data_IF_839806835252
#
_entry.id   IF_839806835252
#
_cell.length_a   1.000
_cell.length_b   1.000
_cell.length_c   1.000
_cell.angle_alpha   90.00
_cell.angle_beta   90.00
_cell.angle_gamma   90.00
#
_symmetry.space_group_name_H-M   'P 1'
#
loop_
_entity.id
_entity.type
_entity.pdbx_description
1 polymer ?
#
# COMPACT_ATOMS: atom_id res chain seq x y z
N UNK A 1 -42.55 -62.27 9.43
CA UNK A 1 -43.89 -62.58 9.08
C UNK A 1 -45.17 -61.80 9.68
N UNK A 2 -46.01 -61.19 9.70
CA UNK A 2 -47.34 -60.75 9.84
C UNK A 2 -47.19 -59.55 10.35
N UNK A 3 -47.78 -58.67 9.89
CA UNK A 3 -48.47 -57.58 9.49
C UNK A 3 -49.70 -56.98 10.47
N UNK A 4 -49.72 -55.51 10.04
CA UNK A 4 -50.87 -54.96 10.73
C UNK A 4 -51.81 -54.97 12.34
N UNK A 5 -52.08 -53.60 12.49
CA UNK A 5 -53.59 -53.12 12.77
C UNK A 5 -53.06 -51.68 13.13
N UNK A 6 -54.22 -51.33 12.46
CA UNK A 6 -54.13 -49.50 12.42
C UNK A 6 -55.28 -49.32 13.27
N UNK A 7 -55.56 -48.22 14.24
CA UNK A 7 -56.75 -47.49 14.15
C UNK A 7 -56.49 -45.86 14.12
N UNK A 8 -57.65 -45.57 13.72
CA UNK A 8 -57.82 -43.97 13.76
C UNK A 8 -58.66 -43.47 15.12
N UNK A 9 -58.03 -42.10 15.20
CA UNK A 9 -59.18 -41.24 16.96
C UNK A 9 -59.17 -39.93 15.68
N UNK A 10 -60.74 -39.47 15.39
CA UNK A 10 -60.66 -38.05 15.40
C UNK A 10 -60.50 -37.31 15.84
N UNK A 11 -60.11 -36.23 15.70
CA UNK A 11 -60.46 -34.66 16.84
C UNK A 11 -60.70 -33.78 16.19
N UNK A 12 -61.83 -33.04 16.86
CA UNK A 12 -62.57 -31.76 16.33
C UNK A 12 -61.77 -30.80 16.74
N UNK A 13 -62.31 -29.87 15.45
CA UNK A 13 -61.89 -28.45 15.65
C UNK A 13 -62.24 -27.70 16.58
N UNK A 14 -61.70 -26.76 17.52
CA UNK A 14 -61.86 -25.73 18.22
C UNK A 14 -60.91 -24.48 17.59
N UNK A 15 -62.02 -23.46 17.12
CA UNK A 15 -60.56 -22.53 16.46
C UNK A 15 -60.88 -21.37 17.69
N UNK A 16 -59.18 -20.16 17.35
CA UNK A 16 -58.71 -19.37 18.65
C UNK A 16 -58.44 -18.03 17.12
N UNK A 17 -58.65 -17.16 17.50
CA UNK A 17 -58.34 -16.19 16.81
C UNK A 17 -56.70 -16.08 16.58
N UNK A 18 -56.40 -15.82 15.50
CA UNK A 18 -54.63 -15.81 15.02
C UNK A 18 -54.68 -14.19 16.03
N UNK A 19 -53.96 -13.53 16.75
CA UNK A 19 -53.34 -12.48 17.08
C UNK A 19 -52.12 -12.31 16.36
N UNK A 20 -52.15 -11.83 14.74
CA UNK A 20 -51.19 -11.49 13.96
C UNK A 20 -50.20 -10.30 14.81
N UNK A 21 -49.30 -10.22 14.69
CA UNK A 21 -48.13 -8.52 15.06
C UNK A 21 -48.58 -7.98 13.78
N UNK A 22 -49.24 -6.80 14.22
CA UNK A 22 -49.56 -5.76 13.68
C UNK A 22 -48.53 -4.85 13.20
N UNK A 23 -48.35 -4.74 11.31
CA UNK A 23 -47.77 -3.93 10.34
C UNK A 23 -46.84 -2.58 10.95
N UNK A 24 -46.41 -2.65 11.38
CA UNK A 24 -45.60 -1.07 11.77
C UNK A 24 -44.91 -1.11 10.33
N UNK A 25 -45.70 0.03 9.92
CA UNK A 25 -44.12 0.50 8.61
C UNK A 25 -43.26 0.52 8.64
N UNK A 26 -42.62 0.16 8.13
CA UNK A 26 -40.77 0.20 8.13
C UNK A 26 -40.72 2.03 8.07
N UNK A 27 -39.56 2.29 8.55
CA UNK A 27 -39.39 4.19 8.37
C UNK A 27 -39.20 4.16 6.77
N UNK A 28 -39.47 5.22 6.12
CA UNK A 28 -39.29 5.87 5.13
C UNK A 28 -37.93 5.62 4.83
N UNK A 29 -37.26 5.74 3.74
CA UNK A 29 -35.84 5.54 3.21
C UNK A 29 -35.32 6.67 3.50
N UNK A 30 -34.96 7.16 4.22
CA UNK A 30 -33.90 8.13 4.33
C UNK A 30 -32.77 8.10 2.91
N UNK A 31 -33.41 8.84 1.50
CA UNK A 31 -32.80 8.92 0.53
C UNK A 31 -31.39 9.77 0.82
N UNK A 32 -30.26 9.08 0.93
CA UNK A 32 -29.27 9.29 0.71
C UNK A 32 -28.80 8.49 -0.70
N UNK A 33 -28.60 9.89 -1.51
CA UNK A 33 -28.11 9.36 -2.67
C UNK A 33 -26.76 9.19 -2.65
N UNK A 34 -26.05 8.26 -2.16
CA UNK A 34 -24.49 7.77 -1.78
C UNK A 34 -24.78 7.51 -3.90
N UNK A 35 -24.33 8.91 -4.22
CA UNK A 35 -23.21 8.86 -5.21
C UNK A 35 -22.22 8.50 -5.15
N UNK A 36 -21.58 7.77 -5.63
CA UNK A 36 -20.63 7.33 -5.81
C UNK A 36 -18.93 8.55 -5.75
N UNK A 37 -18.77 8.87 -4.63
CA UNK A 37 -17.59 10.25 -4.91
C UNK A 37 -16.55 9.46 -6.33
N UNK A 38 -16.94 9.83 -7.34
CA UNK A 38 -15.37 9.73 -8.29
C UNK A 38 -14.50 10.87 -7.88
N UNK A 39 -13.79 10.04 -6.75
CA UNK A 39 -12.47 11.17 -6.65
C UNK A 39 -11.80 11.63 -8.14
N UNK A 40 -11.64 12.66 -7.44
CA UNK A 40 -10.54 13.98 -8.77
C UNK A 40 -9.45 12.91 -8.88
N UNK A 41 -8.49 12.10 -8.20
CA UNK A 41 -7.49 11.40 -8.18
C UNK A 41 -7.37 10.43 -8.56
N UNK A 42 -6.76 10.12 -10.13
CA UNK A 42 -6.66 8.91 -10.37
C UNK A 42 -5.57 8.46 -10.67
N UNK A 43 -4.46 8.62 -9.25
CA UNK A 43 -3.26 7.98 -9.62
C UNK A 43 -3.03 6.64 -8.42
N UNK A 44 -2.27 5.78 -9.17
CA UNK A 44 -1.81 4.43 -8.40
C UNK A 44 -0.82 5.26 -7.34
N UNK A 45 -0.44 4.53 -6.23
CA UNK A 45 1.24 4.23 -5.33
C UNK A 45 0.55 5.34 -4.29
N UNK A 46 -0.58 5.87 -3.84
CA UNK A 46 -0.79 7.11 -3.09
C UNK A 46 0.31 7.31 -2.34
N UNK A 47 0.84 8.45 -1.78
CA UNK A 47 1.79 8.53 -0.71
C UNK A 47 1.27 10.40 0.16
N UNK A 48 0.97 9.98 1.17
CA UNK A 48 0.67 10.98 2.22
C UNK A 48 1.50 10.84 3.44
N UNK A 49 1.92 12.34 3.71
CA UNK A 49 2.15 12.45 5.27
C UNK A 49 0.96 13.35 5.75
N UNK A 50 1.14 14.15 6.92
CA UNK A 50 0.44 14.94 7.92
C UNK A 50 1.81 15.71 8.33
N UNK A 51 1.41 17.28 8.04
CA UNK A 51 2.73 17.72 9.11
C UNK A 51 1.81 19.00 9.59
N UNK A 52 1.59 19.64 11.20
CA UNK A 52 0.61 19.92 11.89
C UNK A 52 -0.63 19.90 11.21
N UNK A 53 -1.68 20.75 11.22
CA UNK A 53 -3.04 20.61 10.79
C UNK A 53 -2.82 20.49 9.14
N UNK A 54 -1.67 20.18 8.43
CA UNK A 54 -1.68 20.34 6.69
C UNK A 54 -1.56 18.40 6.15
N UNK A 55 -2.24 18.15 5.75
CA UNK A 55 -2.44 16.67 4.98
C UNK A 55 -1.24 17.52 3.35
N UNK A 56 -0.15 16.24 2.87
CA UNK A 56 0.49 17.04 1.95
C UNK A 56 0.56 15.32 1.34
N UNK A 57 0.24 15.40 -0.19
CA UNK A 57 0.20 14.02 -0.96
C UNK A 57 1.10 14.70 -1.78
N UNK A 58 2.27 13.24 -2.45
CA UNK A 58 2.85 13.15 -3.67
C UNK A 58 1.79 12.11 -4.49
N UNK A 59 1.96 12.75 -5.74
CA UNK A 59 1.62 11.73 -6.51
C UNK A 59 2.43 12.25 -8.40
N UNK A 60 2.07 11.06 -9.01
CA UNK A 60 2.67 10.68 -10.55
C UNK A 60 1.72 10.86 -11.81
N UNK A 61 2.16 11.74 -13.00
CA UNK A 61 1.18 11.05 -13.95
C UNK A 61 1.99 10.36 -14.68
N UNK A 62 2.89 9.90 -14.47
CA UNK A 62 3.69 8.94 -15.08
C UNK A 62 4.95 9.61 -16.08
N UNK A 63 5.26 10.96 -16.13
CA UNK A 63 6.18 11.82 -16.33
C UNK A 63 6.78 12.72 -15.47
N UNK A 64 5.47 13.09 -14.76
CA UNK A 64 6.00 14.35 -13.56
C UNK A 64 5.97 14.27 -12.17
N UNK A 65 6.09 15.05 -11.67
CA UNK A 65 5.76 14.42 -10.04
C UNK A 65 4.84 16.35 -9.70
N UNK A 66 3.82 15.79 -8.83
CA UNK A 66 2.58 17.10 -8.50
C UNK A 66 2.72 16.14 -6.63
N UNK A 67 2.37 17.98 -6.40
CA UNK A 67 2.13 17.89 -4.28
C UNK A 67 0.51 18.57 -4.65
N UNK A 68 -0.53 18.33 -3.71
CA UNK A 68 -1.65 18.74 -2.65
C UNK A 68 -1.50 19.00 -1.82
N UNK A 69 -1.80 19.72 -1.33
CA UNK A 69 -1.83 20.40 0.63
C UNK A 69 -3.42 20.50 0.95
N UNK A 70 -3.99 20.02 1.75
CA UNK A 70 -5.34 20.35 2.00
C UNK A 70 -5.49 19.73 3.57
N UNK A 71 -6.48 20.57 4.56
CA UNK A 71 -6.40 20.52 5.81
C UNK A 71 -7.07 18.93 6.67
N UNK A 72 -7.21 18.68 5.43
CA UNK A 72 -7.75 16.60 5.69
C UNK A 72 -7.37 16.03 4.25
N UNK A 73 -7.43 14.53 4.70
CA UNK A 73 -7.40 13.61 3.60
C UNK A 73 -8.32 13.62 2.37
N UNK A 74 -9.49 13.94 3.02
CA UNK A 74 -10.61 14.28 2.05
C UNK A 74 -11.07 15.32 0.90
N UNK A 75 -10.09 16.48 1.66
CA UNK A 75 -10.02 17.80 1.15
C UNK A 75 -8.84 17.63 0.15
N UNK A 76 -8.04 17.07 0.42
CA UNK A 76 -6.71 16.34 -1.04
C UNK A 76 -7.57 16.16 -2.35
N UNK A 77 -8.91 15.75 -2.18
CA UNK A 77 -9.20 14.85 -3.48
C UNK A 77 -10.13 16.33 -4.57
N UNK A 78 -10.18 17.39 -3.79
CA UNK A 78 -9.98 18.70 -4.46
C UNK A 78 -9.31 19.57 -4.45
N UNK A 79 -8.23 19.53 -3.75
CA UNK A 79 -7.02 20.44 -3.75
C UNK A 79 -6.64 20.43 -5.19
N UNK A 80 -6.01 21.96 -5.69
CA UNK A 80 -5.29 21.17 -6.35
C UNK A 80 -4.02 21.10 -6.68
N UNK A 81 -3.34 20.42 -8.22
CA UNK A 81 -1.90 19.76 -7.98
C UNK A 81 -1.07 20.99 -8.40
N UNK A 82 0.07 20.98 -7.55
CA UNK A 82 1.12 22.18 -7.92
C UNK A 82 2.27 20.54 -8.43
N UNK A 83 3.15 21.21 -9.43
CA UNK A 83 4.00 20.80 -9.94
C UNK A 83 5.10 20.74 -9.70
N UNK A 84 5.62 19.98 -8.83
CA UNK A 84 6.79 19.85 -7.77
C UNK A 84 8.32 19.62 -9.12
N UNK A 85 7.85 18.55 -9.95
CA UNK A 85 9.41 18.45 -10.69
C UNK A 85 8.57 17.94 -12.57
N UNK A 86 9.35 18.80 -13.51
CA UNK A 86 8.77 18.82 -14.35
C UNK A 86 9.72 17.90 -15.45
N UNK A 87 10.29 16.75 -14.59
CA UNK A 87 11.16 15.78 -16.16
C UNK A 87 12.02 16.72 -16.79
N UNK A 88 12.97 17.80 -16.55
CA UNK A 88 14.07 18.10 -17.42
C UNK A 88 14.60 17.06 -18.47
N UNK A 89 14.86 15.78 -18.12
CA UNK A 89 15.54 14.86 -18.84
C UNK A 89 15.39 14.16 -19.39
N UNK A 90 13.53 13.87 -19.84
CA UNK A 90 12.90 12.97 -19.93
C UNK A 90 12.74 11.54 -20.06
N UNK A 91 13.24 11.02 -18.80
CA UNK A 91 13.21 10.12 -18.30
C UNK A 91 11.89 9.18 -18.76
N UNK A 92 11.20 7.98 -18.75
CA UNK A 92 10.22 7.77 -18.81
C UNK A 92 9.92 6.91 -17.16
N UNK A 93 8.81 6.54 -17.61
CA UNK A 93 8.02 5.36 -16.51
C UNK A 93 8.35 6.27 -14.90
N UNK A 94 7.76 7.36 -14.68
CA UNK A 94 7.90 7.97 -13.03
C UNK A 94 6.71 7.39 -12.41
N UNK A 95 7.21 7.02 -11.49
CA UNK A 95 6.57 5.59 -10.34
C UNK A 95 6.44 5.80 -8.89
N UNK A 96 5.35 6.07 -8.72
CA UNK A 96 5.55 5.69 -6.77
C UNK A 96 6.24 6.65 -6.20
N UNK A 97 5.68 8.09 -6.11
CA UNK A 97 6.60 8.88 -5.38
C UNK A 97 6.50 9.16 -4.10
N UNK A 98 7.24 8.70 -3.19
CA UNK A 98 7.12 8.41 -1.68
C UNK A 98 7.36 10.08 -1.19
N UNK A 99 6.51 10.66 -0.49
CA UNK A 99 6.97 11.99 -0.07
C UNK A 99 6.91 11.60 1.85
N UNK A 100 8.42 12.21 2.02
CA UNK A 100 8.56 11.85 3.68
C UNK A 100 9.23 13.44 4.24
N UNK A 101 9.08 13.66 5.82
CA UNK A 101 9.78 14.63 5.80
C UNK A 101 11.07 14.49 6.65
N UNK A 102 12.38 14.69 6.52
CA UNK A 102 13.79 14.30 6.91
C UNK A 102 14.25 15.97 7.68
N UNK A 103 14.03 16.16 9.14
CA UNK A 103 14.19 17.29 10.01
C UNK A 103 13.05 18.06 9.26
N UNK A 104 13.45 19.64 8.58
CA UNK A 104 12.62 20.56 8.02
C UNK A 104 12.83 20.41 6.69
N UNK A 105 12.84 19.60 6.05
CA UNK A 105 13.01 19.28 4.72
C UNK A 105 11.68 18.15 3.98
N UNK A 106 11.31 18.31 3.27
CA UNK A 106 10.25 17.57 2.42
C UNK A 106 11.48 16.89 1.22
N UNK A 107 11.36 15.50 1.47
CA UNK A 107 12.26 14.43 0.63
C UNK A 107 11.04 13.92 -0.21
N UNK A 108 11.20 13.69 -2.02
CA UNK A 108 10.10 13.01 -2.36
C UNK A 108 10.91 11.78 -3.05
N UNK A 109 10.82 10.34 -2.56
CA UNK A 109 11.18 9.37 -3.38
C UNK A 109 10.70 8.67 -4.74
N UNK A 110 11.05 8.55 -5.82
CA UNK A 110 10.38 8.03 -7.01
C UNK A 110 11.24 6.79 -7.18
N UNK A 111 10.76 6.35 -8.31
CA UNK A 111 11.23 5.46 -9.58
C UNK A 111 10.86 6.28 -10.63
N UNK A 112 12.42 6.37 -11.55
CA UNK A 112 12.13 6.89 -12.93
C UNK A 112 13.34 5.41 -14.09
N UNK A 113 12.95 5.45 -15.21
CA UNK A 113 13.53 5.09 -16.60
C UNK A 113 12.64 4.01 -16.91
N UNK A 114 12.63 3.62 -17.99
CA UNK A 114 11.93 2.56 -19.03
C UNK A 114 12.71 1.43 -18.84
N UNK A 115 11.76 0.45 -19.03
CA UNK A 115 12.17 -1.10 -18.51
C UNK A 115 13.27 -1.37 -17.51
N UNK A 116 14.30 -2.14 -17.80
CA UNK A 116 15.14 -1.94 -16.94
C UNK A 116 15.84 -1.50 -16.48
N UNK A 117 15.49 -0.11 -16.99
CA UNK A 117 16.67 0.99 -16.61
C UNK A 117 15.67 2.22 -15.39
N UNK A 118 14.72 1.24 -15.02
CA UNK A 118 14.60 1.90 -13.31
C UNK A 118 15.58 2.06 -12.38
N UNK A 119 15.73 3.43 -11.76
CA UNK A 119 16.47 3.54 -10.65
C UNK A 119 15.82 4.64 -9.70
N UNK A 120 16.11 4.49 -8.34
CA UNK A 120 15.30 5.30 -7.44
C UNK A 120 16.13 6.93 -7.68
N UNK A 121 15.34 7.69 -7.39
CA UNK A 121 15.42 9.21 -7.63
C UNK A 121 15.34 9.83 -6.39
N UNK A 122 15.80 11.44 -5.75
CA UNK A 122 14.84 12.31 -5.19
C UNK A 122 15.22 13.50 -5.44
N UNK A 123 14.05 14.27 -5.13
CA UNK A 123 14.31 16.02 -5.15
C UNK A 123 13.63 15.88 -3.51
N UNK A 124 14.44 17.33 -3.17
CA UNK A 124 13.89 17.78 -1.78
C UNK A 124 13.83 19.66 -2.08
N UNK A 125 12.86 19.63 -0.87
CA UNK A 125 12.40 21.52 -0.91
C UNK A 125 12.36 21.37 0.77
N UNK A 126 12.44 22.85 1.31
CA UNK A 126 11.66 23.26 2.53
C UNK A 126 10.29 23.71 2.46
N UNK A 127 9.72 23.76 1.21
CA UNK A 127 8.43 24.01 1.15
C UNK A 127 7.95 22.85 0.20
N UNK A 128 6.58 22.32 0.92
CA UNK A 128 5.92 21.16 0.97
C UNK A 128 5.39 21.18 -1.07
N UNK A 129 5.17 22.00 -1.63
CA UNK A 129 4.39 22.18 -2.58
C UNK A 129 5.51 23.17 -3.84
N UNK A 130 6.80 23.91 -3.49
CA UNK A 130 7.66 24.23 -4.36
C UNK A 130 8.72 23.73 -3.72
N UNK A 131 9.61 24.81 -4.99
CA UNK A 131 11.32 24.96 -4.66
C UNK A 131 11.76 23.93 -4.83
N UNK A 132 11.57 22.77 -4.85
CA UNK A 132 11.93 21.37 -4.87
C UNK A 132 13.30 21.11 -5.73
N UNK A 133 14.34 20.39 -5.48
CA UNK A 133 16.01 20.34 -6.12
C UNK A 133 15.64 19.68 -7.46
N UNK A 134 16.73 19.89 -8.02
CA UNK A 134 17.28 19.05 -9.78
C UNK A 134 17.11 17.71 -8.89
N UNK A 135 16.28 16.17 -9.54
CA UNK A 135 16.35 14.90 -9.26
C UNK A 135 17.78 14.27 -9.17
N UNK A 136 17.95 13.75 -7.59
CA UNK A 136 19.23 13.22 -7.49
C UNK A 136 19.43 11.69 -7.80
N UNK A 137 19.86 11.08 -8.65
CA UNK A 137 19.95 8.98 -9.09
C UNK A 137 20.09 9.13 -7.75
N UNK A 138 19.58 8.15 -7.13
CA UNK A 138 20.21 7.22 -5.53
C UNK A 138 21.32 6.68 -6.32
N UNK A 139 22.64 6.20 -5.42
CA UNK A 139 23.61 5.68 -5.37
C UNK A 139 23.41 4.14 -5.09
N UNK A 140 22.33 3.26 -5.54
CA UNK A 140 22.07 2.24 -4.46
C UNK A 140 23.33 0.98 -4.43
N UNK A 141 23.34 0.15 -3.52
CA UNK A 141 24.29 -0.84 -3.99
C UNK A 141 24.24 -1.82 -5.34
N UNK A 142 25.44 -1.93 -6.11
CA UNK A 142 25.45 -2.68 -7.30
C UNK A 142 24.55 -2.08 -8.52
N UNK A 143 23.99 -1.44 -8.39
CA UNK A 143 23.18 -0.36 -9.55
C UNK A 143 22.25 -1.34 -10.09
N UNK A 144 21.32 -1.69 -9.21
CA UNK A 144 19.87 -3.09 -9.83
C UNK A 144 19.07 -1.90 -10.73
N UNK A 145 17.94 -2.58 -11.39
CA UNK A 145 16.96 -1.92 -11.13
C UNK A 145 15.90 -2.10 -9.76
N UNK A 146 15.65 -1.11 -9.72
CA UNK A 146 14.67 -0.60 -7.95
C UNK A 146 13.81 0.71 -8.64
N UNK A 147 12.88 0.21 -7.77
CA UNK A 147 11.62 0.88 -7.36
C UNK A 147 10.76 0.98 -5.79
N UNK A 148 9.69 1.82 -5.77
CA UNK A 148 9.17 1.92 -4.49
C UNK A 148 10.00 2.26 -3.26
N UNK A 149 11.27 3.34 -3.74
CA UNK A 149 12.13 3.31 -2.20
C UNK A 149 11.77 3.92 -1.29
N UNK A 150 11.78 3.93 -0.23
CA UNK A 150 11.16 5.02 0.92
C UNK A 150 12.98 4.88 2.10
N UNK A 151 12.77 6.10 2.51
CA UNK A 151 13.60 5.87 4.02
C UNK A 151 12.91 6.31 4.44
N UNK A 152 13.66 5.86 6.00
CA UNK A 152 12.62 6.29 7.74
C UNK A 152 14.29 5.89 8.62
N UNK A 153 13.83 6.81 9.54
CA UNK A 153 14.89 6.38 11.09
C UNK A 153 14.34 5.19 11.86
N UNK A 154 15.30 4.27 12.10
CA UNK A 154 14.85 2.98 12.79
C UNK A 154 15.91 3.10 14.23
N UNK A 155 16.01 3.17 15.48
CA UNK A 155 17.21 2.99 16.58
C UNK A 155 18.29 4.32 16.41
N UNK A 156 18.08 5.41 15.51
CA UNK A 156 18.73 6.26 15.39
C UNK A 156 20.07 6.06 14.12
N UNK A 157 19.40 5.42 13.48
CA UNK A 157 19.91 4.79 12.34
C UNK A 157 18.99 5.17 10.95
N UNK A 158 19.57 6.03 9.68
CA UNK A 158 18.63 5.79 8.58
C UNK A 158 18.97 4.47 7.77
N UNK A 159 17.69 4.12 6.62
CA UNK A 159 17.68 3.12 6.39
C UNK A 159 16.75 3.23 5.15
N UNK A 160 17.24 3.24 4.20
CA UNK A 160 16.47 3.35 2.83
C UNK A 160 15.82 1.61 2.73
N UNK A 161 14.35 1.65 2.57
CA UNK A 161 14.19 0.13 1.67
C UNK A 161 13.44 0.57 0.36
N UNK A 162 13.90 -0.37 -0.52
CA UNK A 162 13.26 -0.55 -1.82
C UNK A 162 12.43 -1.93 -2.03
N UNK A 163 11.98 -1.74 -3.35
CA UNK A 163 11.99 -3.30 -4.13
C UNK A 163 13.10 -3.19 -5.29
N UNK A 164 13.77 -4.20 -4.93
CA UNK A 164 14.90 -4.47 -6.71
C UNK A 164 14.74 -6.11 -7.13
N UNK A 165 15.37 -5.63 -8.12
CA UNK A 165 15.69 -6.88 -8.85
C UNK A 165 17.41 -7.40 -8.33
N UNK A 166 17.27 -8.89 -8.21
CA UNK A 166 18.70 -10.00 -7.48
C UNK A 166 19.80 -9.56 -8.58
N UNK A 167 19.19 -9.38 -9.65
CA UNK A 167 20.02 -9.92 -10.83
C UNK A 167 19.98 -8.87 -11.92
N UNK A 168 20.82 -8.98 -12.91
CA UNK A 168 20.13 -7.85 -13.62
C UNK A 168 19.62 -7.92 -14.98
N UNK A 169 18.61 -8.77 -14.74
CA UNK A 169 17.48 -9.32 -16.01
C UNK A 169 16.04 -9.42 -14.81
N UNK A 170 15.28 -9.11 -16.04
CA UNK A 170 14.05 -9.32 -15.59
C UNK A 170 13.55 -10.25 -14.98
N UNK A 171 12.78 -10.20 -13.46
CA UNK A 171 12.72 -11.63 -12.72
C UNK A 171 11.85 -11.07 -12.03
N UNK A 172 12.72 -11.83 -9.96
CA UNK A 172 12.10 -11.66 -9.10
C UNK A 172 12.25 -10.26 -8.54
N UNK A 173 11.27 -9.43 -7.96
CA UNK A 173 11.18 -8.52 -7.41
C UNK A 173 11.18 -8.71 -5.66
N UNK A 174 11.94 -8.30 -5.34
CA UNK A 174 12.82 -8.63 -3.67
C UNK A 174 12.60 -7.17 -3.19
N UNK A 175 12.57 -7.24 -1.52
CA UNK A 175 12.79 -6.15 -0.86
C UNK A 175 14.22 -6.14 -0.19
N UNK A 176 14.59 -4.95 -0.46
CA UNK A 176 16.17 -4.81 0.32
C UNK A 176 16.10 -3.59 0.88
N UNK A 177 17.41 -3.41 2.12
CA UNK A 177 17.37 -2.54 2.79
C UNK A 177 18.93 -1.97 2.94
N UNK A 178 18.66 -0.92 2.83
CA UNK A 178 20.56 -0.59 3.32
C UNK A 178 20.59 0.69 4.29
N UNK A 179 21.85 0.84 4.64
CA UNK A 179 22.26 2.27 5.37
C UNK A 179 21.78 3.53 4.95
N UNK A 180 22.08 4.74 5.64
CA UNK A 180 21.95 5.83 4.58
C UNK A 180 22.87 6.48 5.30
N UNK A 181 23.57 7.33 5.08
CA UNK A 181 24.73 8.54 6.07
C UNK A 181 23.63 9.91 5.62
N UNK A 182 23.12 10.66 4.79
CA UNK A 182 21.47 11.48 4.53
C UNK A 182 20.66 11.11 3.78
N UNK A 183 19.45 12.08 2.89
CA UNK A 183 18.21 11.69 2.22
C UNK A 183 19.15 11.02 1.24
N UNK A 184 19.79 11.49 0.46
CA UNK A 184 19.92 11.30 -0.67
C UNK A 184 21.09 10.35 -1.12
N UNK A 185 22.39 9.67 0.02
CA UNK A 185 23.01 8.40 0.30
C UNK A 185 23.08 7.49 0.75
N UNK A 186 23.24 6.45 -0.08
CA UNK A 186 22.99 4.91 0.57
C UNK A 186 24.30 4.77 1.10
N UNK A 187 24.81 3.88 1.73
CA UNK A 187 25.71 3.79 2.35
C UNK A 187 25.82 1.67 2.65
N UNK A 188 27.43 1.14 2.47
CA UNK A 188 27.40 -0.15 2.56
C UNK A 188 26.60 -1.27 1.62
N UNK A 189 26.68 -2.40 2.09
CA UNK A 189 25.91 -3.18 0.84
C UNK A 189 24.03 -3.21 1.03
N UNK A 190 23.25 -3.89 0.26
CA UNK A 190 21.88 -4.17 0.18
C UNK A 190 21.79 -5.55 0.75
N UNK A 191 21.49 -5.98 1.72
CA UNK A 191 20.50 -6.74 2.52
C UNK A 191 19.17 -6.92 1.75
N UNK A 192 18.82 -8.59 1.73
CA UNK A 192 17.57 -8.91 1.02
C UNK A 192 17.04 -8.90 2.79
N UNK A 193 15.73 -8.58 2.57
CA UNK A 193 14.70 -8.91 3.85
C UNK A 193 13.48 -9.51 3.43
N UNK A 194 13.56 -9.36 2.53
CA UNK A 194 11.98 -10.86 1.76
C UNK A 194 12.18 -11.00 0.46
N UNK A 195 11.90 -12.10 -0.06
CA UNK A 195 12.04 -12.81 -1.23
C UNK A 195 10.72 -13.29 -1.48
N UNK A 196 9.86 -13.23 -2.93
CA UNK A 196 8.47 -14.22 -2.76
C UNK A 196 8.66 -15.81 -2.94
N UNK A 197 8.79 -16.27 -1.71
CA UNK A 197 8.87 -17.69 -1.55
C UNK A 197 8.00 -18.62 -1.19
N UNK A 198 6.43 -17.92 -0.43
CA UNK A 198 5.48 -18.21 0.03
C UNK A 198 4.40 -18.53 -1.02
N UNK A 199 3.67 -19.54 -0.94
CA UNK A 199 2.82 -20.13 -1.85
C UNK A 199 1.82 -18.94 -2.38
N UNK A 200 1.47 -17.75 -1.58
CA UNK A 200 0.52 -17.19 -1.78
C UNK A 200 1.41 -15.57 -2.14
N UNK A 201 2.30 -15.90 -2.63
CA UNK A 201 3.51 -15.02 -2.83
C UNK A 201 3.70 -15.15 -4.53
N UNK A 202 3.42 -15.93 -5.20
CA UNK A 202 3.43 -17.09 -6.50
C UNK A 202 1.98 -17.28 -7.28
N UNK A 203 0.89 -16.58 -6.89
CA UNK A 203 -0.31 -17.10 -7.24
C UNK A 203 -0.88 -17.11 -8.52
N UNK A 204 -0.27 -16.54 -9.27
CA UNK A 204 -0.69 -15.64 -10.81
C UNK A 204 0.37 -16.36 -11.80
N UNK A 205 0.35 -17.66 -12.57
CA UNK A 205 1.04 -18.66 -13.25
C UNK A 205 1.10 -17.60 -14.49
N UNK A 206 0.78 -17.21 -15.09
CA UNK A 206 1.01 -16.48 -16.20
C UNK A 206 1.18 -15.10 -16.65
N UNK A 207 2.20 -14.29 -16.61
CA UNK A 207 3.54 -15.14 -16.23
C UNK A 207 3.72 -15.25 -14.94
N UNK A 208 4.95 -16.23 -14.39
CA UNK A 208 4.99 -16.26 -12.95
C UNK A 208 5.22 -15.57 -12.13
N UNK A 209 4.70 -14.44 -11.15
CA UNK A 209 5.04 -13.36 -10.62
C UNK A 209 5.45 -13.78 -9.32
N UNK A 210 6.49 -13.00 -8.97
CA UNK A 210 7.32 -12.85 -8.25
C UNK A 210 7.53 -11.38 -7.70
N UNK A 211 6.67 -10.92 -7.03
CA UNK A 211 6.78 -10.02 -6.75
C UNK A 211 6.78 -9.33 -4.93
N UNK A 212 7.42 -8.72 -4.54
CA UNK A 212 7.40 -7.94 -3.47
C UNK A 212 8.16 -6.61 -3.37
N UNK A 213 7.11 -5.89 -3.53
CA UNK A 213 7.17 -4.27 -3.94
C UNK A 213 6.53 -3.58 -2.85
N UNK A 214 6.53 -2.08 -3.44
CA UNK A 214 5.30 -0.82 -2.23
C UNK A 214 5.71 -1.10 -0.72
N UNK A 215 7.30 -1.47 -0.19
CA UNK A 215 7.68 -1.08 1.08
C UNK A 215 7.39 0.27 1.86
N UNK A 216 6.33 -0.20 2.66
CA UNK A 216 5.50 0.67 3.56
C UNK A 216 6.35 0.54 5.17
N UNK A 217 7.16 1.76 5.92
CA UNK A 217 7.77 1.51 7.24
C UNK A 217 6.47 1.67 8.33
N UNK A 218 6.34 1.11 9.27
CA UNK A 218 6.04 1.42 10.61
C UNK A 218 6.45 1.19 11.71
N UNK A 219 6.44 1.76 12.90
CA UNK A 219 6.59 1.05 14.01
C UNK A 219 5.42 1.00 14.67
N UNK A 220 5.55 -0.57 15.47
CA UNK A 220 4.58 -0.76 16.58
C UNK A 220 4.84 0.17 18.15
N UNK A 221 3.64 -0.04 18.92
CA UNK A 221 3.35 0.49 19.78
C UNK A 221 4.30 0.17 21.12
N UNK A 222 4.96 -1.31 20.62
CA UNK A 222 5.77 -1.47 21.28
C UNK A 222 7.46 -1.53 20.67
N UNK A 223 7.52 -0.89 19.79
CA UNK A 223 8.92 -0.37 19.24
C UNK A 223 9.13 -1.19 18.02
N UNK A 224 8.48 -2.16 17.79
CA UNK A 224 8.93 -2.92 16.70
C UNK A 224 9.07 -2.43 15.19
N UNK A 225 9.98 -2.39 14.13
CA UNK A 225 10.26 -2.70 13.00
C UNK A 225 9.37 -3.21 12.16
N UNK A 226 8.21 -2.52 11.31
CA UNK A 226 6.99 -3.31 10.50
C UNK A 226 7.66 -2.55 9.10
N UNK A 227 7.63 -3.58 8.42
CA UNK A 227 7.74 -3.10 6.54
C UNK A 227 6.26 -3.98 6.12
N UNK A 228 5.43 -3.59 5.78
CA UNK A 228 4.44 -3.58 4.78
C UNK A 228 4.66 -3.83 3.93
N UNK A 229 4.29 -4.55 2.92
CA UNK A 229 4.58 -4.53 1.75
C UNK A 229 3.93 -5.05 0.48
N UNK A 230 3.70 -5.43 -0.32
CA UNK A 230 2.80 -5.60 -1.78
C UNK A 230 3.31 -6.82 -2.15
N UNK A 231 2.68 -8.15 -1.93
CA UNK A 231 2.83 -9.33 -2.88
C UNK A 231 1.92 -9.52 -4.07
N UNK A 232 2.48 -10.18 -4.86
CA UNK A 232 2.51 -10.68 -6.57
C UNK A 232 1.99 -9.54 -7.18
N UNK A 233 1.21 -9.62 -8.81
CA UNK A 233 1.62 -8.52 -9.71
C UNK A 233 -0.10 -7.64 -9.15
N UNK A 234 0.75 -6.22 -9.68
CA UNK A 234 -0.80 -5.37 -9.78
C UNK A 234 -1.37 -4.92 -10.78
N UNK A 235 -1.27 -6.02 -11.98
CA UNK A 235 -2.47 -6.49 -13.03
C UNK A 235 -3.17 -7.41 -12.61
N UNK A 236 -3.20 -8.33 -11.62
CA UNK A 236 -4.31 -9.31 -11.37
C UNK A 236 -5.04 -8.90 -9.75
N UNK A 237 -6.15 -9.28 -9.46
CA UNK A 237 -6.51 -9.65 -8.14
C UNK A 237 -6.07 -10.42 -7.34
N UNK A 238 -4.96 -10.92 -7.65
CA UNK A 238 -3.82 -11.30 -6.46
C UNK A 238 -3.26 -10.47 -5.66
N UNK A 239 -3.12 -9.03 -6.25
CA UNK A 239 -2.65 -8.26 -5.35
C UNK A 239 -2.64 -8.23 -4.05
N UNK A 240 -2.00 -8.22 -2.86
CA UNK A 240 -1.95 -8.15 -1.41
C UNK A 240 -1.21 -7.61 -0.40
N UNK A 241 -1.72 -6.93 0.77
CA UNK A 241 -0.38 -6.50 1.74
C UNK A 241 -0.04 -7.59 2.78
N UNK A 242 0.88 -7.44 2.91
CA UNK A 242 1.77 -8.76 3.77
C UNK A 242 2.78 -7.84 5.16
N UNK A 243 3.00 -8.38 5.80
CA UNK A 243 4.01 -7.45 6.91
C UNK A 243 5.22 -8.74 6.97
N UNK A 244 6.76 -7.81 7.21
CA UNK A 244 7.48 -8.03 7.99
C UNK A 244 8.16 -7.52 9.18
N UNK A 245 7.81 -7.98 10.19
CA UNK A 245 8.31 -7.96 11.63
C UNK A 245 9.25 -8.35 12.22
N UNK A 246 10.42 -6.91 12.06
CA UNK A 246 12.01 -7.72 12.86
C UNK A 246 11.61 -7.78 14.06
N UNK A 247 12.24 -9.15 14.57
CA UNK A 247 12.19 -9.60 16.17
C UNK A 247 12.50 -8.55 17.23
N UNK A 248 12.03 -8.40 18.49
CA UNK A 248 13.13 -7.49 19.00
C UNK A 248 14.46 -7.85 19.28
N UNK A 249 14.99 -6.10 18.97
CA UNK A 249 16.61 -6.14 18.98
C UNK A 249 17.06 -7.39 18.05
N UNK A 250 16.05 -7.47 16.48
CA UNK A 250 16.73 -7.70 15.58
C UNK A 250 17.60 -6.58 14.95
N UNK A 251 18.61 -7.42 14.47
CA UNK A 251 19.15 -6.67 13.33
C UNK A 251 18.61 -6.21 11.49
N UNK A 252 18.17 -5.33 10.99
CA UNK A 252 17.33 -5.03 9.76
C UNK A 252 18.41 -5.71 8.74
N UNK A 253 19.45 -6.33 8.95
CA UNK A 253 20.17 -6.37 7.41
C UNK A 253 20.40 -8.03 7.59
N UNK A 254 19.69 -8.66 8.72
CA UNK A 254 19.99 -10.11 8.95
C UNK A 254 18.42 -10.86 8.69
N UNK A 255 18.48 -11.26 7.76
CA UNK A 255 17.01 -11.65 7.18
C UNK A 255 16.18 -12.65 7.89
N UNK A 256 17.27 -13.20 9.13
CA UNK A 256 16.33 -14.41 9.75
C UNK A 256 16.01 -13.48 10.90
N UNK A 257 15.87 -12.10 10.77
CA UNK A 257 15.43 -11.83 12.55
C UNK A 257 14.06 -11.44 11.86
N UNK A 258 13.91 -11.00 10.71
CA UNK A 258 12.39 -10.77 10.06
C UNK A 258 11.29 -11.56 9.90
N UNK A 259 10.58 -11.34 10.77
CA UNK A 259 8.88 -12.46 10.39
C UNK A 259 8.16 -12.15 9.48
N UNK A 260 7.93 -13.15 8.74
CA UNK A 260 7.21 -12.76 7.63
C UNK A 260 5.86 -13.21 8.06
N UNK A 261 4.72 -12.78 7.84
CA UNK A 261 2.81 -13.38 7.68
C UNK A 261 2.84 -14.38 7.36
N UNK A 262 1.85 -15.06 8.09
CA UNK A 262 1.70 -16.23 7.59
C UNK A 262 0.31 -16.04 6.52
N UNK A 263 0.46 -15.30 4.97
CA UNK A 263 -0.35 -14.71 4.20
C UNK A 263 -0.53 -13.46 3.85
N UNK A 264 -1.35 -13.49 3.24
CA UNK A 264 -1.99 -12.11 2.67
C UNK A 264 -2.95 -11.05 4.35
N UNK A 265 -2.09 -10.21 4.76
CA UNK A 265 -3.16 -9.42 5.15
C UNK A 265 -4.46 -8.82 5.16
N UNK A 266 -4.05 -7.92 3.88
CA UNK A 266 -4.90 -6.91 2.97
C UNK A 266 -4.98 -7.45 1.84
N UNK A 267 -6.62 -7.87 1.00
CA UNK A 267 -6.16 -8.12 -0.41
C UNK A 267 -7.96 -8.37 -0.83
N UNK A 268 -7.68 -8.54 -2.14
CA UNK A 268 -9.44 -8.95 -2.71
C UNK A 268 -9.90 -9.65 -2.10
N UNK A 269 -11.11 -9.93 -1.73
CA UNK A 269 -12.32 -10.98 -1.36
C UNK A 269 -13.45 -11.02 -1.79
N UNK A 270 -13.18 -12.14 -2.65
CA UNK A 270 -14.64 -12.03 -3.91
C UNK A 270 -15.45 -12.58 -3.25
N UNK A 271 -15.50 -13.47 -2.08
CA UNK A 271 -16.50 -14.51 -1.20
C UNK A 271 -17.20 -13.74 -0.77
N UNK A 272 -16.48 -12.36 -0.37
CA UNK A 272 -18.10 -11.67 0.55
C UNK A 272 -18.60 -10.48 0.01
N UNK A 273 -18.25 -10.30 -1.29
CA UNK A 273 -18.66 -9.07 -2.22
C UNK A 273 -20.45 -9.17 -2.45
N UNK A 274 -21.03 -8.11 -2.53
CA UNK A 274 -22.34 -8.08 -2.71
C UNK A 274 -22.50 -8.94 -4.40
N UNK A 275 -24.06 -9.38 -4.33
CA UNK A 275 -23.92 -9.76 -5.84
C UNK A 275 -24.63 -8.73 -6.44
N UNK A 276 -24.24 -8.47 -8.15
CA UNK A 276 -24.52 -7.19 -8.47
C UNK A 276 -23.22 -6.28 -8.84
N UNK A 277 -22.13 -6.62 -7.38
CA UNK A 277 -21.06 -5.76 -7.72
C UNK A 277 -19.86 -5.97 -8.68
N UNK A 278 -20.62 -5.69 -10.30
CA UNK A 278 -19.29 -6.55 -10.57
C UNK A 278 -18.14 -5.10 -11.09
N UNK A 279 -18.15 -4.46 -10.80
CA UNK A 279 -16.89 -3.16 -10.85
C UNK A 279 -16.25 -3.32 -10.29
N UNK A 280 -16.61 -3.75 -8.61
CA UNK A 280 -15.01 -4.23 -7.78
C UNK A 280 -14.27 -5.97 -7.70
N UNK A 281 -14.91 -6.40 -8.96
CA UNK A 281 -14.57 -8.02 -9.52
C UNK A 281 -12.91 -7.26 -10.35
N UNK A 282 -13.03 -6.05 -10.67
CA UNK A 282 -11.72 -5.69 -12.11
C UNK A 282 -10.75 -5.15 -10.61
N UNK A 283 -11.15 -5.04 -9.58
CA UNK A 283 -10.05 -4.33 -8.88
C UNK A 283 -8.67 -5.02 -8.42
N UNK A 284 -7.94 -4.43 -8.79
CA UNK A 284 -6.18 -5.33 -8.78
C UNK A 284 -5.86 -5.26 -7.53
N UNK A 285 -6.59 -5.49 -6.93
CA UNK A 285 -5.87 -5.57 -5.33
C UNK A 285 -5.86 -4.12 -5.07
N UNK A 286 -4.92 -3.90 -4.00
CA UNK A 286 -5.15 -2.87 -2.55
C UNK A 286 -3.99 -1.69 -2.79
N UNK A 287 -2.73 -2.09 -3.93
CA UNK A 287 -2.02 -1.17 -3.83
C UNK A 287 -0.89 -0.65 -2.79
N UNK A 288 0.05 0.37 -3.15
CA UNK A 288 0.74 0.48 -2.30
C UNK A 288 0.32 1.41 -1.13
N UNK A 289 0.63 0.80 0.17
CA UNK A 289 -0.01 0.99 1.18
C UNK A 289 0.77 2.04 1.81
N UNK A 290 0.17 3.68 2.29
CA UNK A 290 0.74 4.79 2.55
C UNK A 290 -0.62 5.27 3.97
N UNK A 291 0.22 5.10 4.86
CA UNK A 291 0.16 5.09 6.07
C UNK A 291 0.17 6.75 6.40
N UNK A 292 -0.65 7.60 6.82
CA UNK A 292 -0.82 9.02 7.17
C UNK A 292 -0.50 9.16 8.10
N UNK A 293 1.34 9.11 8.27
CA UNK A 293 2.10 9.54 9.56
C UNK A 293 1.83 11.52 9.90
N UNK A 294 2.56 11.17 11.00
CA UNK A 294 2.83 12.57 11.25
C UNK A 294 4.43 13.38 10.60
N UNK A 295 4.70 13.60 10.32
CA UNK A 295 5.99 14.46 9.36
C UNK A 295 6.13 13.37 8.50
N UNK A 296 5.56 11.95 8.17
CA UNK A 296 6.35 10.84 7.51
C UNK A 296 7.18 10.06 8.70
N UNK A 297 6.94 10.08 9.61
CA UNK A 297 7.86 9.68 10.48
C UNK A 297 7.05 8.12 11.06
N UNK A 298 7.76 6.98 10.69
CA UNK A 298 7.23 5.98 11.42
C UNK A 298 7.05 5.67 12.35
N UNK A 299 8.05 6.66 13.42
CA UNK A 299 7.58 6.14 15.25
C UNK A 299 6.33 7.37 15.12
N UNK A 300 5.66 7.53 14.59
CA UNK A 300 4.53 8.13 15.14
C UNK A 300 3.46 7.39 14.45
N UNK A 301 3.33 6.06 14.15
CA UNK A 301 2.30 5.48 13.74
C UNK A 301 1.08 5.59 14.86
N UNK A 302 -0.49 5.05 14.39
CA UNK A 302 -0.81 5.00 15.79
C UNK A 302 -0.63 3.18 16.30
#
# INVERSE_FOLDING_TARGET
>A
MRALKSLLAAALLGLLPACGPEDLPLPEELGSSHQPVRLAIKNADPSILRVNSTYISAESDGSRLYVRTAASVAALASAPRQQVWGNPNGLGEVWAPEIIRDGTTYVIYFAAGTGSAHRMYAIQSQSPASGYSAAVRMALPEDKWAIDGTAFTYRGQRWFVWSGWVGNTNGEQTLFIARMSNPTTVTGARYVISQPREWWEKVDPNPPTRVNEGPQVVIDPNGQLHIVYSANGSWDTNYCLADLRLRADGDPTYVWDWFKSNGCLFGANGGIMMSGWTPTLYAKGVGHHSFVLLNGDPNTSP
#
